data_IF_491289269500
#
_entry.id   IF_491289269500
#
_cell.length_a   1.000
_cell.length_b   1.000
_cell.length_c   1.000
_cell.angle_alpha   90.00
_cell.angle_beta   90.00
_cell.angle_gamma   90.00
#
_symmetry.space_group_name_H-M   'P 1'
#
loop_
_entity.id
_entity.type
_entity.pdbx_description
1 polymer ?
#
# COMPACT_ATOMS: atom_id res chain seq x y z
N UNK A 1 6.19 1.35 3.76
CA UNK A 1 6.61 1.50 2.53
C UNK A 1 7.11 -0.17 2.62
N UNK A 2 6.31 -0.41 1.45
CA UNK A 2 6.38 -2.06 0.39
C UNK A 2 7.49 -2.08 -0.24
N UNK A 3 8.13 -3.58 -0.53
CA UNK A 3 8.80 -4.20 -0.97
C UNK A 3 8.25 -5.05 -1.84
N UNK A 4 9.06 -5.44 -3.20
CA UNK A 4 8.59 -6.73 -3.66
C UNK A 4 8.62 -7.99 -2.95
N UNK A 5 8.43 -9.40 -3.47
CA UNK A 5 8.81 -10.52 -2.94
C UNK A 5 10.55 -11.12 -2.96
N UNK A 6 10.62 -11.07 -4.15
CA UNK A 6 12.46 -11.43 -4.66
C UNK A 6 13.14 -10.54 -3.61
N UNK A 7 13.04 -9.25 -2.61
CA UNK A 7 13.15 -8.27 -1.83
C UNK A 7 13.37 -8.75 -0.71
N UNK A 8 11.93 -9.23 -0.09
CA UNK A 8 11.73 -9.75 1.15
C UNK A 8 12.33 -10.87 1.18
N UNK A 9 12.40 -12.01 0.15
CA UNK A 9 13.06 -13.08 0.23
C UNK A 9 14.44 -13.35 0.03
N UNK A 10 15.10 -12.01 -0.04
CA UNK A 10 16.32 -11.87 0.25
C UNK A 10 17.04 -11.44 1.46
N UNK A 11 16.36 -10.23 2.14
CA UNK A 11 16.46 -9.71 3.40
C UNK A 11 15.96 -10.81 4.61
N UNK A 12 15.14 -11.61 4.28
CA UNK A 12 14.74 -12.91 5.33
C UNK A 12 15.79 -14.08 5.12
N UNK A 13 16.29 -14.49 3.71
CA UNK A 13 17.16 -15.09 3.59
C UNK A 13 18.69 -15.17 3.87
N UNK A 14 19.33 -13.65 4.12
CA UNK A 14 20.06 -13.22 4.79
C UNK A 14 20.26 -13.48 6.20
N UNK A 15 18.62 -13.62 6.73
CA UNK A 15 18.37 -14.24 8.23
C UNK A 15 18.08 -15.30 8.71
N UNK A 16 18.68 -16.35 7.70
CA UNK A 16 18.84 -17.70 7.74
C UNK A 16 17.07 -18.43 7.70
N UNK A 17 16.58 -17.65 7.25
CA UNK A 17 14.64 -18.07 6.74
C UNK A 17 15.20 -18.90 5.37
N UNK A 18 14.62 -19.96 5.14
CA UNK A 18 14.79 -21.14 3.50
C UNK A 18 14.23 -20.07 2.83
N UNK A 19 14.26 -20.14 1.54
CA UNK A 19 13.92 -19.53 0.63
C UNK A 19 13.72 -20.22 -0.20
N UNK A 20 13.19 -20.32 -1.26
CA UNK A 20 14.01 -20.96 -3.02
C UNK A 20 14.38 -20.48 -3.71
N UNK A 21 15.59 -21.24 -4.10
CA UNK A 21 16.38 -20.12 -5.21
C UNK A 21 15.95 -19.80 -6.35
N UNK A 22 16.01 -18.09 -6.54
CA UNK A 22 15.41 -18.12 -7.60
C UNK A 22 15.76 -16.32 -8.18
N UNK A 23 15.85 -16.02 -9.04
CA UNK A 23 16.21 -14.78 -9.74
C UNK A 23 15.26 -13.94 -10.04
N UNK A 24 15.31 -12.32 -10.03
CA UNK A 24 14.34 -11.73 -10.74
C UNK A 24 14.99 -11.10 -12.18
N UNK A 25 13.91 -10.94 -13.32
CA UNK A 25 14.07 -11.39 -14.57
C UNK A 25 13.06 -10.02 -15.49
N UNK A 26 13.75 -9.00 -16.07
CA UNK A 26 13.43 -8.16 -16.52
C UNK A 26 12.54 -8.44 -18.03
N UNK A 27 13.06 -9.24 -18.74
CA UNK A 27 12.26 -9.77 -19.77
C UNK A 27 12.21 -11.31 -20.07
N UNK A 28 11.16 -11.47 -21.00
CA UNK A 28 11.57 -13.00 -21.16
C UNK A 28 12.60 -14.09 -21.73
N UNK A 29 13.81 -13.29 -21.85
CA UNK A 29 14.86 -14.26 -22.52
C UNK A 29 15.20 -14.16 -21.26
N UNK A 30 15.64 -13.26 -20.10
CA UNK A 30 16.43 -13.30 -18.84
C UNK A 30 15.50 -14.54 -18.23
N UNK A 31 13.91 -14.64 -17.94
CA UNK A 31 13.44 -15.75 -17.27
C UNK A 31 13.64 -17.29 -17.83
N UNK A 32 13.49 -17.18 -19.46
CA UNK A 32 13.98 -18.63 -19.75
C UNK A 32 15.58 -18.55 -19.45
N UNK A 33 16.52 -18.02 -19.26
CA UNK A 33 18.08 -18.37 -18.92
C UNK A 33 17.76 -18.65 -17.57
N UNK A 34 17.04 -18.09 -16.92
CA UNK A 34 16.85 -18.20 -15.48
C UNK A 34 16.33 -19.61 -14.77
N UNK A 35 14.94 -19.69 -15.57
CA UNK A 35 14.62 -21.45 -15.75
C UNK A 35 16.02 -22.52 -15.71
N UNK A 36 16.48 -22.20 -16.84
CA UNK A 36 17.79 -23.39 -17.18
C UNK A 36 18.76 -23.36 -16.76
N UNK A 37 19.71 -22.00 -15.14
CA UNK A 37 20.25 -22.15 -15.13
C UNK A 37 20.47 -22.52 -13.48
N UNK A 38 18.84 -22.70 -13.37
CA UNK A 38 17.77 -23.26 -11.89
C UNK A 38 18.11 -24.94 -11.75
N UNK A 39 18.11 -25.54 -13.12
CA UNK A 39 18.54 -26.86 -13.46
C UNK A 39 17.35 -27.77 -12.19
N UNK A 40 16.08 -27.09 -12.28
CA UNK A 40 15.07 -27.19 -11.58
C UNK A 40 14.29 -28.40 -12.76
N UNK A 41 13.10 -29.00 -12.16
CA UNK A 41 12.68 -30.11 -13.28
C UNK A 41 11.31 -29.05 -13.09
N UNK A 42 11.18 -28.30 -12.14
CA UNK A 42 9.69 -27.54 -11.82
C UNK A 42 10.51 -26.03 -11.53
N UNK A 43 9.99 -24.65 -11.86
CA UNK A 43 9.88 -23.93 -11.44
C UNK A 43 8.67 -23.01 -11.36
N UNK A 44 8.93 -21.35 -11.22
CA UNK A 44 7.85 -21.09 -10.35
C UNK A 44 7.88 -19.35 -11.18
N UNK A 45 6.82 -18.74 -12.13
CA UNK A 45 7.11 -17.52 -12.59
C UNK A 45 6.17 -17.15 -11.65
N UNK A 46 6.82 -15.80 -10.92
CA UNK A 46 5.87 -14.91 -10.18
C UNK A 46 5.98 -13.08 -10.95
N UNK A 47 4.45 -12.64 -11.05
CA UNK A 47 4.45 -11.03 -11.21
C UNK A 47 4.86 -10.71 -10.02
N UNK A 48 5.64 -9.54 -9.62
CA UNK A 48 6.53 -8.80 -8.76
C UNK A 48 5.56 -7.18 -9.06
N UNK A 49 4.85 -7.49 -8.05
CA UNK A 49 3.52 -6.43 -7.72
C UNK A 49 3.68 -6.06 -6.51
N UNK A 50 3.30 -5.32 -5.78
CA UNK A 50 3.21 -4.92 -4.17
C UNK A 50 1.94 -5.85 -3.68
N UNK A 51 1.13 -5.80 -4.46
CA UNK A 51 -0.13 -6.00 -4.08
C UNK A 51 -0.32 -7.70 -4.01
N UNK A 52 -0.92 -8.24 -2.97
CA UNK A 52 -0.85 -9.55 -2.70
C UNK A 52 -2.42 -10.75 -3.34
N UNK A 53 -2.49 -11.89 -3.71
CA UNK A 53 -3.77 -12.43 -4.18
C UNK A 53 -3.16 -12.70 -5.67
N UNK A 54 -1.96 -12.69 -5.90
CA UNK A 54 -0.89 -12.77 -7.69
C UNK A 54 -2.02 -14.10 -8.27
N UNK A 55 -1.76 -15.28 -7.34
CA UNK A 55 -1.95 -16.23 -8.30
C UNK A 55 -3.62 -16.58 -8.59
N UNK A 56 -4.38 -16.07 -7.41
CA UNK A 56 -6.14 -15.94 -7.90
C UNK A 56 -6.28 -14.72 -8.87
N UNK A 57 -5.64 -13.85 -9.00
CA UNK A 57 -5.62 -13.16 -9.90
C UNK A 57 -5.58 -13.34 -11.55
N UNK A 58 -5.97 -12.46 -12.21
CA UNK A 58 -6.43 -12.85 -13.70
C UNK A 58 -5.22 -11.50 -14.79
N UNK A 59 -3.99 -11.61 -16.11
CA UNK A 59 -3.51 -10.80 -16.71
C UNK A 59 -4.63 -10.12 -17.31
N UNK A 60 -4.94 -9.18 -17.51
CA UNK A 60 -5.37 -8.65 -18.63
C UNK A 60 -4.79 -8.95 -20.46
N UNK A 61 -5.48 -9.22 -21.18
CA UNK A 61 -5.24 -9.99 -22.50
C UNK A 61 -4.88 -11.26 -22.51
N UNK A 62 -4.57 -11.91 -21.36
CA UNK A 62 -4.40 -13.46 -21.14
C UNK A 62 -5.71 -14.20 -21.44
N UNK A 63 -5.53 -14.64 -22.75
CA UNK A 63 -6.82 -15.70 -23.03
C UNK A 63 -7.80 -17.07 -22.65
N UNK A 64 -6.26 -17.19 -21.69
CA UNK A 64 -6.86 -18.50 -20.46
C UNK A 64 -7.00 -18.12 -19.29
N UNK A 65 -7.00 -15.86 -18.80
CA UNK A 65 -7.52 -15.33 -17.69
C UNK A 65 -6.65 -15.98 -16.65
N UNK A 66 -5.33 -16.44 -16.73
CA UNK A 66 -4.04 -16.94 -16.15
C UNK A 66 -3.70 -15.82 -14.87
N UNK A 67 -3.61 -16.26 -13.65
CA UNK A 67 -2.94 -15.42 -12.50
C UNK A 67 -1.66 -14.91 -12.77
N UNK A 68 -0.75 -14.18 -11.83
CA UNK A 68 0.52 -13.55 -12.04
C UNK A 68 1.42 -14.85 -11.22
N UNK A 69 0.60 -15.95 -10.74
CA UNK A 69 1.93 -17.18 -10.90
C UNK A 69 1.15 -18.31 -11.21
N UNK A 70 2.47 -19.04 -11.84
CA UNK A 70 2.38 -19.91 -12.79
C UNK A 70 3.87 -21.04 -12.75
N UNK A 71 3.49 -22.04 -12.71
CA UNK A 71 4.33 -23.44 -12.81
C UNK A 71 4.66 -23.46 -14.51
N UNK A 72 6.23 -23.91 -14.46
CA UNK A 72 6.73 -23.67 -15.44
C UNK A 72 7.61 -25.05 -15.61
N UNK A 73 7.94 -26.06 -16.97
CA UNK A 73 8.63 -27.15 -16.66
C UNK A 73 9.74 -27.17 -17.75
N UNK A 74 9.80 -25.61 -18.56
CA UNK A 74 10.77 -25.53 -19.63
C UNK A 74 11.23 -24.50 -19.73
N UNK A 75 12.47 -24.36 -20.51
CA UNK A 75 12.68 -22.54 -20.76
C UNK A 75 11.38 -22.06 -21.59
N UNK A 76 11.12 -22.83 -22.72
CA UNK A 76 10.16 -22.35 -23.44
C UNK A 76 8.71 -21.70 -22.80
N UNK A 77 8.34 -22.64 -21.99
CA UNK A 77 7.46 -22.26 -21.20
C UNK A 77 7.42 -20.81 -20.54
N UNK A 78 8.67 -21.05 -19.73
CA UNK A 78 8.94 -19.86 -18.77
C UNK A 78 9.24 -18.49 -19.57
N UNK A 79 9.43 -18.53 -20.90
CA UNK A 79 10.00 -17.59 -21.52
C UNK A 79 8.47 -16.83 -22.59
N UNK A 80 7.34 -18.28 -22.28
CA UNK A 80 5.68 -17.68 -22.92
C UNK A 80 4.83 -16.96 -21.49
N UNK A 81 5.05 -17.87 -20.78
CA UNK A 81 5.00 -17.07 -19.61
C UNK A 81 4.94 -15.82 -19.53
N UNK A 82 6.30 -15.57 -19.34
CA UNK A 82 6.92 -13.92 -19.20
C UNK A 82 6.39 -13.18 -20.37
N UNK A 83 6.36 -13.59 -21.58
CA UNK A 83 5.76 -12.64 -22.72
C UNK A 83 4.38 -12.24 -22.62
N UNK A 84 3.59 -12.90 -21.82
CA UNK A 84 1.92 -13.09 -21.45
C UNK A 84 1.45 -11.98 -19.92
N UNK A 85 2.72 -11.76 -19.40
CA UNK A 85 2.83 -11.41 -18.04
C UNK A 85 3.71 -9.64 -17.83
N UNK A 86 4.88 -9.88 -18.39
CA UNK A 86 5.68 -8.40 -18.65
C UNK A 86 4.59 -7.48 -19.34
N UNK A 87 4.61 -6.08 -18.89
CA UNK A 87 4.25 -5.23 -19.40
C UNK A 87 2.78 -5.34 -19.29
N UNK A 88 2.11 -6.38 -18.94
CA UNK A 88 0.70 -6.59 -19.23
C UNK A 88 -0.18 -6.14 -17.73
N UNK A 89 -1.22 -5.86 -17.26
CA UNK A 89 -1.67 -5.55 -15.99
C UNK A 89 -2.13 -6.64 -15.02
N UNK A 90 -1.83 -6.96 -14.44
CA UNK A 90 -2.07 -8.09 -12.97
C UNK A 90 -3.09 -7.43 -12.40
N UNK A 91 -4.34 -7.89 -12.33
CA UNK A 91 -5.64 -7.81 -11.62
C UNK A 91 -5.83 -8.41 -10.23
N UNK A 92 -5.96 -7.74 -9.48
CA UNK A 92 -5.98 -9.08 -7.72
C UNK A 92 -7.35 -8.09 -7.08
N UNK A 93 -8.06 -8.94 -6.10
CA UNK A 93 -8.72 -8.71 -5.14
C UNK A 93 -7.97 -6.95 -4.57
N UNK A 94 -7.24 -7.33 -4.20
CA UNK A 94 -6.23 -5.84 -3.51
C UNK A 94 -6.20 -4.91 -4.52
N UNK A 95 -5.53 -4.80 -5.68
CA UNK A 95 -5.57 -3.96 -6.54
C UNK A 95 -6.44 -3.07 -7.61
N UNK A 96 -7.96 -3.94 -7.27
CA UNK A 96 -9.26 -3.71 -7.33
C UNK A 96 -9.48 -3.91 -9.31
N UNK A 97 -10.01 -2.66 -9.95
CA UNK A 97 -9.81 -3.08 -11.32
C UNK A 97 -9.15 -2.13 -12.32
N UNK A 98 -8.21 -1.35 -11.35
CA UNK A 98 -7.12 -0.78 -12.03
C UNK A 98 -6.27 -1.55 -12.04
N UNK A 99 -5.89 -2.61 -11.34
CA UNK A 99 -4.36 -3.45 -11.96
C UNK A 99 -3.17 -3.19 -11.83
N UNK A 100 -1.97 -3.82 -11.45
CA UNK A 100 -0.65 -3.33 -11.54
C UNK A 100 -0.34 -3.64 -12.65
N UNK A 101 0.49 -3.16 -13.57
CA UNK A 101 1.45 -3.45 -14.51
C UNK A 101 2.59 -4.01 -13.82
N UNK A 102 2.65 -5.21 -14.64
CA UNK A 102 4.03 -6.62 -13.82
C UNK A 102 5.31 -6.31 -15.28
N UNK A 103 6.31 -4.93 -14.28
CA UNK A 103 7.48 -4.99 -14.95
C UNK A 103 8.42 -5.59 -15.15
N UNK A 104 8.49 -6.68 -13.54
CA UNK A 104 9.19 -7.62 -13.94
C UNK A 104 8.47 -8.66 -12.86
N UNK A 105 9.97 -10.06 -12.99
CA UNK A 105 9.00 -11.64 -12.57
C UNK A 105 9.97 -11.87 -11.96
N UNK A 106 9.97 -13.15 -11.00
CA UNK A 106 10.63 -13.50 -10.03
C UNK A 106 10.78 -15.04 -10.88
N UNK A 107 11.94 -15.41 -10.96
CA UNK A 107 11.41 -17.27 -11.53
C UNK A 107 12.58 -17.76 -10.72
N UNK A 108 11.58 -18.73 -10.12
CA UNK A 108 12.45 -19.45 -9.11
C UNK A 108 12.54 -20.94 -8.83
N UNK A 109 12.82 -21.95 -8.27
CA UNK A 109 12.42 -23.21 -8.79
C UNK A 109 11.50 -23.95 -7.14
N UNK A 110 10.67 -24.87 -8.07
CA UNK A 110 9.88 -25.50 -7.81
C UNK A 110 10.16 -26.30 -6.22
N UNK A 111 9.43 -26.28 -5.39
CA UNK A 111 9.75 -27.00 -4.02
C UNK A 111 8.06 -28.20 -3.85
N UNK A 112 8.48 -29.30 -3.10
CA UNK A 112 7.83 -30.28 -2.69
C UNK A 112 6.83 -29.74 -1.22
N UNK A 113 6.19 -29.91 -1.34
CA UNK A 113 4.86 -29.24 -0.24
C UNK A 113 3.86 -30.36 -0.17
N UNK A 114 3.97 -30.78 1.40
CA UNK A 114 3.07 -31.35 2.70
C UNK A 114 2.51 -30.89 2.64
N UNK A 115 2.59 -29.44 3.24
CA UNK A 115 1.44 -28.54 3.76
C UNK A 115 1.68 -27.55 3.35
N UNK A 116 1.01 -26.35 3.67
CA UNK A 116 1.20 -24.63 3.58
C UNK A 116 0.64 -24.01 4.88
N UNK A 117 1.16 -23.79 5.22
CA UNK A 117 0.70 -23.00 6.73
C UNK A 117 1.10 -21.07 6.22
N UNK A 118 -0.04 -20.72 7.15
CA UNK A 118 0.42 -19.15 7.02
C UNK A 118 1.11 -18.50 8.67
N UNK A 119 2.21 -17.74 8.40
CA UNK A 119 2.49 -16.76 9.50
C UNK A 119 2.80 -15.41 8.80
N UNK A 120 2.29 -14.78 9.82
CA UNK A 120 2.82 -13.00 10.30
C UNK A 120 3.39 -12.86 11.22
N UNK A 121 4.02 -11.90 11.30
CA UNK A 121 4.54 -10.88 12.06
C UNK A 121 4.14 -9.57 12.06
N UNK A 122 3.53 -8.64 13.34
CA UNK A 122 2.89 -7.42 12.51
C UNK A 122 3.15 -6.63 13.75
N UNK A 123 3.06 -5.10 14.74
CA UNK A 123 2.10 -4.51 15.05
C UNK A 123 1.13 -4.68 15.71
N UNK A 124 0.39 -4.85 17.06
CA UNK A 124 -1.27 -5.56 17.34
C UNK A 124 -0.79 -4.49 18.12
N UNK A 125 -2.06 -3.17 17.61
CA UNK A 125 -2.69 -1.88 18.32
C UNK A 125 -2.98 -2.42 19.63
N UNK A 126 -3.88 -3.40 19.57
CA UNK A 126 -5.07 -3.36 20.85
C UNK A 126 -4.06 -4.13 22.01
N UNK A 127 -2.93 -4.85 21.70
CA UNK A 127 -2.16 -5.46 22.71
C UNK A 127 -1.04 -4.78 22.77
N UNK A 128 -0.77 -3.71 21.55
CA UNK A 128 0.40 -2.75 21.68
C UNK A 128 2.10 -3.29 21.95
N UNK A 129 2.04 -4.66 21.08
CA UNK A 129 3.28 -5.15 20.91
C UNK A 129 3.22 -5.95 19.58
N UNK A 130 4.27 -6.63 19.56
CA UNK A 130 4.44 -7.29 18.14
C UNK A 130 3.69 -8.78 18.93
N UNK A 131 3.01 -9.22 17.53
CA UNK A 131 2.39 -10.46 17.86
C UNK A 131 2.73 -11.25 16.48
N UNK A 132 2.90 -12.34 16.55
CA UNK A 132 2.75 -13.45 15.64
C UNK A 132 1.26 -14.30 15.45
N UNK A 133 0.90 -14.16 14.27
CA UNK A 133 -0.40 -14.79 13.71
C UNK A 133 0.16 -16.14 13.10
N UNK A 134 -0.42 -17.01 13.28
CA UNK A 134 0.12 -18.62 12.04
C UNK A 134 -1.46 -19.10 12.18
N UNK A 135 -1.64 -20.03 10.86
CA UNK A 135 -3.00 -20.82 10.57
C UNK A 135 -2.04 -21.88 10.06
N UNK A 136 -3.27 -23.36 9.80
CA UNK A 136 -3.06 -24.16 9.23
C UNK A 136 -4.15 -23.61 7.59
N UNK A 137 -4.34 -22.73 8.02
CA UNK A 137 -4.98 -22.36 6.38
C UNK A 137 -3.49 -21.39 5.84
N UNK A 138 -2.56 -21.86 4.83
CA UNK A 138 -2.04 -21.47 4.54
C UNK A 138 -2.39 -21.45 2.78
N UNK A 139 -1.91 -20.23 1.86
CA UNK A 139 -2.22 -20.36 0.57
C UNK A 139 -3.15 -19.67 0.24
N UNK A 140 -4.60 -19.20 1.69
CA UNK A 140 -5.90 -18.78 1.28
C UNK A 140 -5.45 -17.18 1.86
N UNK A 141 -6.34 -15.74 1.75
CA UNK A 141 -6.91 -15.02 2.03
C UNK A 141 -6.44 -15.21 3.77
N UNK A 142 -6.04 -15.04 4.49
CA UNK A 142 -6.29 -15.18 6.12
C UNK A 142 -7.48 -13.73 6.41
N UNK A 143 -7.72 -12.87 5.96
CA UNK A 143 -9.00 -11.99 6.08
C UNK A 143 -10.16 -12.95 6.12
N UNK A 144 -9.97 -14.07 5.10
CA UNK A 144 -11.42 -14.92 4.46
C UNK A 144 -11.15 -15.73 5.52
N UNK A 145 -10.06 -16.32 6.24
CA UNK A 145 -9.64 -17.16 7.31
C UNK A 145 -10.48 -16.72 8.66
N UNK A 146 -9.98 -15.11 8.81
CA UNK A 146 -10.54 -14.59 9.98
C UNK A 146 -11.90 -14.60 10.25
N UNK A 147 -12.89 -14.30 9.26
CA UNK A 147 -14.35 -13.72 9.28
C UNK A 147 -14.89 -15.65 8.79
N UNK A 148 -14.67 -16.36 8.29
CA UNK A 148 -15.17 -17.90 8.36
C UNK A 148 -14.74 -19.07 9.21
N UNK A 149 -13.22 -18.81 9.61
CA UNK A 149 -13.01 -19.98 10.64
C UNK A 149 -12.11 -18.97 11.39
N UNK A 150 -12.31 -18.16 12.69
CA UNK A 150 -11.35 -17.45 13.22
C UNK A 150 -10.37 -18.54 14.32
N UNK A 151 -11.12 -19.35 14.98
CA UNK A 151 -10.49 -20.58 15.68
C UNK A 151 -9.46 -21.06 14.81
N UNK A 152 -8.91 -21.17 13.99
CA UNK A 152 -7.47 -21.43 12.70
C UNK A 152 -6.80 -20.74 13.80
N UNK A 153 -7.02 -19.33 13.66
CA UNK A 153 -6.04 -18.35 13.79
C UNK A 153 -5.42 -18.17 15.21
N UNK A 154 -4.24 -18.69 15.35
CA UNK A 154 -3.20 -18.95 16.26
C UNK A 154 -2.80 -17.41 16.06
N UNK A 155 -2.40 -16.65 17.60
CA UNK A 155 -1.74 -15.55 18.26
C UNK A 155 -0.98 -15.87 19.12
N UNK A 156 0.14 -15.12 18.96
CA UNK A 156 1.18 -15.05 20.07
C UNK A 156 1.69 -13.94 20.42
N UNK A 157 1.73 -13.57 21.15
CA UNK A 157 2.60 -11.63 21.88
C UNK A 157 3.51 -12.13 22.15
N UNK A 158 4.74 -11.31 21.80
CA UNK A 158 5.74 -10.97 22.40
C UNK A 158 6.47 -9.71 23.04
N UNK A 159 6.44 -10.09 23.98
CA UNK A 159 6.76 -9.19 25.65
C UNK A 159 7.88 -8.45 24.85
N UNK A 160 7.84 -6.53 24.81
CA UNK A 160 9.00 -5.97 24.24
C UNK A 160 9.78 -5.90 24.73
N UNK A 161 10.05 -6.05 26.34
CA UNK A 161 11.02 -6.31 26.90
C UNK A 161 12.50 -7.37 27.31
N UNK A 162 12.01 -8.60 26.80
CA UNK A 162 11.93 -10.23 26.70
C UNK A 162 12.43 -10.65 25.64
N UNK A 163 11.78 -9.54 24.53
CA UNK A 163 11.93 -9.98 22.96
C UNK A 163 11.32 -11.33 22.96
N UNK A 164 11.97 -11.80 21.66
CA UNK A 164 11.37 -13.09 21.09
C UNK A 164 11.71 -14.43 21.94
N UNK A 165 11.22 -15.23 22.84
CA UNK A 165 11.22 -16.53 23.07
C UNK A 165 11.18 -17.88 22.58
N UNK A 166 12.31 -18.37 22.12
CA UNK A 166 11.92 -19.99 21.58
C UNK A 166 10.75 -20.37 21.60
N UNK A 167 10.96 -20.75 22.97
CA UNK A 167 9.61 -21.31 23.51
C UNK A 167 8.06 -21.17 23.48
N UNK A 168 8.18 -19.41 22.67
CA UNK A 168 6.70 -19.35 22.12
C UNK A 168 6.42 -19.69 20.78
N UNK A 169 7.49 -19.91 19.73
CA UNK A 169 7.39 -20.50 18.54
C UNK A 169 7.44 -22.10 18.51
N UNK A 170 8.09 -22.78 19.44
CA UNK A 170 7.97 -24.29 19.85
C UNK A 170 6.31 -24.48 20.23
N UNK A 171 5.64 -23.80 21.04
CA UNK A 171 4.36 -23.61 21.56
C UNK A 171 3.42 -23.49 20.74
N UNK A 172 3.78 -22.66 19.61
CA UNK A 172 3.01 -22.32 18.41
C UNK A 172 2.87 -23.31 17.16
N UNK A 173 4.05 -23.90 17.32
CA UNK A 173 4.50 -24.99 15.70
C UNK A 173 3.37 -26.33 16.51
N UNK A 174 3.72 -26.75 18.12
CA UNK A 174 2.71 -28.19 18.68
C UNK A 174 1.18 -27.63 18.03
N UNK A 175 0.45 -26.22 18.49
CA UNK A 175 -0.68 -26.23 17.86
C UNK A 175 -1.05 -25.76 16.67
N UNK A 176 -0.15 -25.97 15.35
CA UNK A 176 -0.01 -25.42 13.89
C UNK A 176 -0.10 -27.26 13.54
N UNK A 177 -0.12 -28.29 14.75
CA UNK A 177 0.08 -29.75 13.96
C UNK A 177 1.77 -30.11 13.62
N UNK A 178 2.63 -29.66 14.13
CA UNK A 178 3.86 -29.42 13.14
C UNK A 178 4.33 -30.55 14.62
N UNK A 179 5.44 -31.22 13.75
CA UNK A 179 5.79 -32.91 14.62
C UNK A 179 7.41 -32.90 14.69
N UNK A 180 8.10 -33.20 15.27
CA UNK A 180 9.82 -34.16 15.18
C UNK A 180 10.45 -32.77 14.65
N UNK A 181 11.17 -32.81 13.71
CA UNK A 181 12.72 -31.61 13.42
C UNK A 181 11.93 -30.18 12.86
N UNK A 182 10.43 -30.48 12.69
CA UNK A 182 9.81 -28.89 11.84
C UNK A 182 9.41 -28.29 13.07
N UNK A 183 9.22 -28.92 14.09
CA UNK A 183 8.87 -27.94 15.47
C UNK A 183 10.29 -26.85 15.40
N UNK A 184 11.52 -27.66 15.35
CA UNK A 184 12.71 -26.52 15.81
C UNK A 184 12.82 -25.75 14.40
N UNK A 185 12.58 -26.30 13.40
CA UNK A 185 12.93 -25.63 12.32
C UNK A 185 11.74 -24.58 11.93
N UNK A 186 10.60 -24.37 12.19
CA UNK A 186 9.68 -23.16 12.78
C UNK A 186 10.73 -22.07 13.82
N UNK A 187 10.81 -22.77 14.80
CA UNK A 187 11.23 -22.11 15.96
C UNK A 187 12.73 -21.20 15.15
N UNK A 188 13.26 -21.76 14.61
CA UNK A 188 14.48 -20.92 13.93
C UNK A 188 14.41 -19.89 12.75
N UNK A 189 13.20 -20.25 11.93
CA UNK A 189 12.66 -19.68 11.20
C UNK A 189 11.36 -18.03 11.80
N UNK A 190 11.20 -18.67 12.80
CA UNK A 190 10.42 -17.18 13.38
C UNK A 190 11.47 -16.20 14.30
N UNK A 191 12.18 -17.19 14.72
CA UNK A 191 13.56 -16.08 14.89
C UNK A 191 14.37 -14.64 13.83
N UNK A 192 14.81 -15.85 12.73
CA UNK A 192 14.81 -15.21 11.72
C UNK A 192 13.88 -14.01 10.94
N UNK A 193 12.87 -14.28 11.50
CA UNK A 193 11.25 -13.22 10.86
C UNK A 193 11.99 -12.42 12.45
N UNK A 194 11.55 -12.91 12.70
CA UNK A 194 11.23 -11.43 14.36
C UNK A 194 13.12 -11.05 14.68
N UNK A 195 13.66 -11.29 14.14
CA UNK A 195 15.60 -10.64 13.96
C UNK A 195 15.42 -9.29 12.53
N UNK A 196 14.64 -9.79 11.60
CA UNK A 196 14.24 -8.99 10.35
C UNK A 196 13.30 -8.22 10.88
N UNK A 197 12.16 -8.23 11.78
CA UNK A 197 11.38 -7.33 11.63
C UNK A 197 12.02 -6.13 12.46
N UNK A 198 12.50 -6.66 13.92
CA UNK A 198 13.16 -5.92 14.80
C UNK A 198 14.15 -4.62 14.48
N UNK A 199 15.06 -5.19 13.82
CA UNK A 199 16.16 -5.12 13.06
C UNK A 199 15.90 -3.89 11.76
N UNK A 200 14.90 -4.34 11.24
CA UNK A 200 14.58 -3.33 10.11
C UNK A 200 13.35 -2.59 9.94
N UNK A 201 12.90 -2.33 11.35
CA UNK A 201 11.25 -1.20 11.42
C UNK A 201 10.13 -1.85 10.54
N UNK A 202 10.41 -3.12 10.58
CA UNK A 202 9.59 -3.47 9.99
C UNK A 202 7.98 -3.43 10.27
N UNK A 203 7.10 -3.03 9.46
CA UNK A 203 5.56 -2.66 9.90
C UNK A 203 4.94 -3.92 9.96
N UNK A 204 5.00 -4.96 8.82
CA UNK A 204 4.61 -6.42 8.92
C UNK A 204 5.36 -7.42 7.98
N UNK A 205 5.88 -8.61 8.36
CA UNK A 205 5.82 -9.62 7.70
C UNK A 205 5.04 -10.53 7.67
N UNK A 206 4.58 -10.88 5.97
CA UNK A 206 3.85 -12.14 5.91
C UNK A 206 4.51 -13.10 5.11
N UNK A 207 4.59 -14.52 5.64
CA UNK A 207 4.42 -15.21 5.09
C UNK A 207 3.57 -16.16 4.69
N UNK A 208 2.80 -16.28 3.20
CA UNK A 208 1.47 -17.19 2.74
C UNK A 208 1.88 -17.45 1.49
N UNK A 209 2.07 -18.52 1.36
CA UNK A 209 2.21 -20.16 2.02
C UNK A 209 3.44 -20.19 2.86
N UNK A 210 4.14 -20.56 3.78
CA UNK A 210 4.92 -20.90 4.41
C UNK A 210 4.72 -22.55 4.00
N UNK A 211 5.62 -23.13 3.54
CA UNK A 211 5.57 -24.36 3.03
C UNK A 211 6.24 -25.26 3.90
N UNK A 212 6.17 -26.94 4.59
CA UNK A 212 6.22 -27.52 5.01
C UNK A 212 6.84 -29.00 3.97
N UNK A 213 8.03 -28.91 3.83
CA UNK A 213 8.37 -29.93 2.95
C UNK A 213 8.42 -31.16 4.01
N UNK A 214 8.21 -32.56 2.73
CA UNK A 214 8.28 -33.85 3.22
C UNK A 214 9.32 -34.58 4.27
N UNK A 215 10.34 -33.90 4.15
CA UNK A 215 11.67 -33.93 4.72
C UNK A 215 11.88 -33.09 6.47
N UNK A 216 10.34 -32.49 6.45
CA UNK A 216 10.20 -31.72 8.05
C UNK A 216 11.08 -30.19 8.31
N UNK A 217 11.32 -29.95 6.63
CA UNK A 217 11.42 -28.54 6.54
C UNK A 217 10.70 -27.69 6.25
N UNK A 218 10.87 -26.51 7.02
CA UNK A 218 10.11 -24.99 6.39
C UNK A 218 10.69 -24.15 5.39
N UNK A 219 9.97 -23.40 4.61
CA UNK A 219 10.19 -22.86 3.19
C UNK A 219 9.19 -21.84 3.33
N UNK A 220 9.66 -20.89 2.92
CA UNK A 220 8.82 -19.37 3.00
C UNK A 220 8.94 -19.10 1.79
N UNK A 221 7.44 -19.69 0.55
CA UNK A 221 7.78 -20.00 -0.51
C UNK A 221 6.75 -18.53 -1.49
N UNK A 222 6.52 -17.59 -0.36
CA UNK A 222 6.13 -16.19 -0.52
C UNK A 222 6.07 -15.43 0.53
N UNK A 223 6.22 -14.44 0.37
CA UNK A 223 6.56 -13.16 1.59
C UNK A 223 6.31 -12.01 0.82
N UNK A 224 5.66 -10.81 1.74
CA UNK A 224 4.69 -9.70 1.96
C UNK A 224 5.64 -9.11 3.24
N UNK A 225 6.28 -8.01 2.82
CA UNK A 225 6.96 -7.12 3.37
C UNK A 225 7.01 -5.48 2.94
N UNK A 226 6.63 -5.21 4.95
CA UNK A 226 6.55 -3.63 4.96
C UNK A 226 7.03 -3.00 6.03
N UNK A 227 7.87 -1.24 5.89
CA UNK A 227 8.04 -0.89 6.81
C UNK A 227 7.50 0.19 7.28
N UNK A 228 7.87 0.78 8.42
CA UNK A 228 7.84 2.22 9.06
C UNK A 228 7.68 3.00 8.45
N UNK A 229 7.17 4.19 7.90
CA UNK A 229 7.80 5.00 7.18
C UNK A 229 8.71 6.42 8.10
N UNK A 230 8.21 6.49 9.28
CA UNK A 230 8.85 6.91 10.14
C UNK A 230 10.18 6.20 10.48
N UNK A 231 10.90 5.21 10.40
CA UNK A 231 12.09 4.67 10.77
C UNK A 231 12.80 4.96 9.56
N UNK A 232 12.35 5.19 8.01
CA UNK A 232 13.15 5.32 6.87
C UNK A 232 14.40 5.91 7.06
N UNK A 233 14.72 6.99 8.29
CA UNK A 233 15.70 7.89 8.00
C UNK A 233 16.91 7.17 8.74
N UNK A 234 16.35 6.50 9.92
CA UNK A 234 17.87 5.47 9.92
C UNK A 234 17.98 4.13 9.19
N UNK A 235 17.55 3.63 7.91
CA UNK A 235 17.56 2.89 7.32
C UNK A 235 17.95 3.41 5.65
N UNK A 236 18.75 4.49 4.95
CA UNK A 236 18.82 4.12 3.76
C UNK A 236 19.01 3.09 3.23
N UNK A 237 19.65 2.19 3.09
CA UNK A 237 19.64 1.11 2.40
C UNK A 237 18.21 -0.19 2.05
N UNK A 238 17.33 0.47 2.91
CA UNK A 238 16.15 0.56 2.58
C UNK A 238 14.96 1.12 1.92
N UNK A 239 15.51 2.24 1.39
CA UNK A 239 14.69 3.29 0.72
C UNK A 239 15.75 3.12 -1.41
N UNK A 240 16.74 2.37 -1.36
CA UNK A 240 17.07 1.79 -2.31
C UNK A 240 16.45 0.93 -2.86
N UNK A 241 15.67 -0.51 -2.52
CA UNK A 241 14.83 -1.15 -2.58
C UNK A 241 13.12 -0.65 -3.21
N UNK A 242 12.74 0.79 -2.79
CA UNK A 242 11.52 1.58 -2.90
C UNK A 242 11.68 1.49 -4.58
N UNK A 243 10.12 0.62 -4.49
CA UNK A 243 9.82 0.68 -6.50
C UNK A 243 8.84 1.87 -6.67
N UNK A 244 9.09 3.19 -7.17
CA UNK A 244 8.29 4.10 -7.54
C UNK A 244 7.22 4.05 -8.40
N UNK A 245 7.35 2.60 -9.46
CA UNK A 245 6.07 2.65 -10.14
C UNK A 245 4.98 1.51 -9.74
N UNK A 246 5.10 1.16 -8.68
CA UNK A 246 3.98 0.76 -7.62
C UNK A 246 3.37 1.81 -7.02
N UNK A 247 3.42 2.61 -6.75
CA UNK A 247 3.02 4.04 -6.33
C UNK A 247 2.54 5.09 -7.14
N UNK A 248 1.11 5.84 -6.27
CA UNK A 248 0.64 6.66 -7.22
C UNK A 248 1.35 7.61 -7.30
N UNK A 249 1.32 8.27 -8.62
CA UNK A 249 2.34 9.26 -9.10
C UNK A 249 2.13 10.46 -8.21
N UNK A 250 0.92 11.01 -7.86
CA UNK A 250 0.01 12.17 -6.98
C UNK A 250 0.78 11.78 -5.98
N UNK A 251 0.38 10.83 -5.13
CA UNK A 251 1.15 10.44 -3.67
C UNK A 251 2.84 10.66 -3.78
N UNK A 252 3.43 10.42 -4.43
CA UNK A 252 4.89 10.61 -4.92
C UNK A 252 5.51 12.09 -4.85
N UNK A 253 4.04 13.02 -5.91
CA UNK A 253 4.44 14.54 -5.77
C UNK A 253 4.47 15.21 -4.00
N UNK A 254 2.92 14.37 -3.97
CA UNK A 254 2.68 15.30 -2.71
C UNK A 254 3.11 15.33 -1.73
N UNK A 255 4.56 14.14 -1.48
CA UNK A 255 5.55 13.64 -0.73
C UNK A 255 6.87 14.81 -0.53
N UNK A 256 7.13 14.99 -1.86
CA UNK A 256 8.17 16.21 -1.96
C UNK A 256 8.21 17.05 -1.56
N UNK A 257 6.83 17.66 -1.38
CA UNK A 257 6.06 18.93 -0.96
C UNK A 257 5.70 18.60 0.70
N UNK A 258 5.78 17.34 1.21
CA UNK A 258 5.76 17.36 2.60
C UNK A 258 3.92 17.48 3.00
N UNK A 259 3.24 17.04 1.72
CA UNK A 259 1.98 16.56 1.77
C UNK A 259 1.81 15.13 2.26
N UNK A 260 0.22 14.92 2.64
CA UNK A 260 -0.34 13.43 2.85
C UNK A 260 -0.79 13.77 2.09
N UNK A 261 -1.01 12.77 0.91
CA UNK A 261 -2.20 12.16 -0.17
C UNK A 261 -2.38 11.21 -0.20
N UNK A 262 -3.83 10.53 -0.98
CA UNK A 262 -4.39 9.52 -1.20
C UNK A 262 -5.38 9.86 -2.60
N UNK A 263 -5.07 9.04 -3.33
CA UNK A 263 -5.96 9.69 -4.38
C UNK A 263 -7.39 8.49 -4.36
N UNK A 264 -8.70 8.89 -4.76
CA UNK A 264 -9.75 8.51 -4.55
C UNK A 264 -10.50 7.95 -5.84
N UNK A 265 -11.63 7.36 -5.96
CA UNK A 265 -12.73 7.82 -7.10
C UNK A 265 -13.61 8.55 -6.99
N UNK A 266 -13.49 9.78 -6.95
CA UNK A 266 -14.66 10.68 -6.94
C UNK A 266 -14.07 11.95 -7.91
N UNK A 267 -15.17 12.91 -7.93
CA UNK A 267 -15.02 14.43 -8.43
C UNK A 267 -14.86 15.57 -7.40
N UNK A 268 -14.87 14.99 -6.37
CA UNK A 268 -14.27 16.84 -5.48
C UNK A 268 -13.15 16.16 -4.91
N UNK A 269 -12.03 17.53 -5.14
CA UNK A 269 -11.01 17.50 -4.53
C UNK A 269 -11.03 18.60 -3.38
N UNK A 270 -10.39 17.71 -2.26
CA UNK A 270 -10.24 18.36 -1.31
C UNK A 270 -8.83 18.57 -0.97
N UNK A 271 -8.96 20.01 -0.37
CA UNK A 271 -7.85 20.53 0.27
C UNK A 271 -7.76 21.02 1.77
N UNK A 272 -7.31 20.40 2.66
CA UNK A 272 -7.57 20.73 4.61
C UNK A 272 -6.20 20.28 4.90
N UNK A 273 -5.99 21.19 5.99
CA UNK A 273 -5.34 20.82 7.12
C UNK A 273 -5.99 19.90 8.82
N UNK A 274 -5.27 19.19 8.97
CA UNK A 274 -5.33 18.09 9.73
C UNK A 274 -5.83 16.74 9.52
N UNK A 275 -5.20 15.40 9.37
CA UNK A 275 -5.86 14.49 8.95
C UNK A 275 -7.52 14.03 9.24
N UNK A 276 -7.68 14.28 10.56
CA UNK A 276 -9.01 14.16 10.99
C UNK A 276 -9.89 15.59 10.66
N UNK A 277 -9.83 16.35 10.27
CA UNK A 277 -10.65 17.27 9.29
C UNK A 277 -10.47 16.69 7.97
N UNK A 278 -9.89 16.61 7.03
CA UNK A 278 -9.60 16.09 5.92
C UNK A 278 -10.60 14.63 5.81
N UNK A 279 -10.74 13.87 7.01
CA UNK A 279 -11.27 12.51 7.15
C UNK A 279 -13.14 13.06 6.71
N UNK A 280 -13.52 13.98 7.79
CA UNK A 280 -14.41 14.52 8.12
C UNK A 280 -15.22 15.62 6.67
N UNK A 281 -14.18 16.15 6.33
CA UNK A 281 -14.55 16.48 5.06
C UNK A 281 -14.68 15.79 3.87
N UNK A 282 -14.04 14.79 3.84
CA UNK A 282 -14.12 13.87 2.70
C UNK A 282 -15.76 12.88 3.09
N UNK A 283 -16.34 12.82 4.42
CA UNK A 283 -17.18 11.64 4.75
C UNK A 283 -18.30 13.11 4.57
N UNK A 284 -18.70 14.25 4.85
CA UNK A 284 -19.49 14.95 4.38
C UNK A 284 -19.83 15.49 3.11
N UNK A 285 -18.72 15.43 2.29
CA UNK A 285 -19.07 15.44 0.61
C UNK A 285 -20.00 13.84 0.44
N UNK A 286 -19.49 13.00 1.12
CA UNK A 286 -19.81 11.99 0.63
C UNK A 286 -21.64 11.55 1.39
N UNK A 287 -21.87 12.71 2.33
CA UNK A 287 -23.36 12.22 2.84
C UNK A 287 -24.31 13.71 1.84
N UNK A 288 -23.12 14.10 1.54
CA UNK A 288 -24.40 15.76 0.31
C UNK A 288 -24.34 14.41 -0.80
N UNK A 289 -23.94 13.43 -0.56
CA UNK A 289 -24.09 13.00 -2.14
C UNK A 289 -23.14 13.07 -3.07
N UNK A 290 -22.12 13.05 -3.20
CA UNK A 290 -21.10 12.97 -4.35
C UNK A 290 -19.66 11.87 -3.74
N UNK A 291 -18.92 12.01 -4.24
CA UNK A 291 -17.46 11.20 -4.10
C UNK A 291 -16.52 12.31 -3.46
N UNK A 292 -15.54 11.93 -2.61
CA UNK A 292 -14.67 12.93 -2.37
C UNK A 292 -13.57 11.89 -3.50
N UNK A 293 -12.67 13.16 -4.74
CA UNK A 293 -11.84 12.47 -5.29
C UNK A 293 -10.24 12.26 -4.53
N UNK A 294 -9.62 12.61 -3.14
CA UNK A 294 -8.87 12.33 -2.81
C UNK A 294 -8.80 12.89 -0.89
N UNK A 295 -8.10 12.30 -0.19
CA UNK A 295 -7.84 12.48 0.74
C UNK A 295 -6.37 13.54 0.79
N UNK A 296 -6.14 14.83 1.57
CA UNK A 296 -5.17 15.89 0.92
C UNK A 296 -5.12 16.33 2.74
N UNK A 297 -3.95 16.24 3.50
CA UNK A 297 -3.88 17.05 4.32
C UNK A 297 -2.23 18.22 4.17
N UNK A 298 -2.11 19.29 4.25
CA UNK A 298 -1.31 20.21 4.58
C UNK A 298 -0.75 20.45 5.13
N UNK A 299 -1.09 19.86 6.41
CA UNK A 299 -0.50 19.77 7.70
C UNK A 299 -0.80 21.13 8.64
N UNK A 300 0.03 21.40 9.74
CA UNK A 300 -0.27 23.00 10.22
C UNK A 300 0.33 24.52 9.33
N UNK A 301 1.14 24.19 8.55
CA UNK A 301 1.71 25.27 7.64
C UNK A 301 1.50 25.11 6.30
N UNK A 302 0.04 26.10 5.89
CA UNK A 302 -0.28 26.10 4.65
C UNK A 302 1.04 27.41 3.76
N UNK A 303 1.89 26.64 3.48
CA UNK A 303 2.98 28.16 2.69
C UNK A 303 2.01 28.34 1.49
N UNK A 304 2.28 29.25 0.50
CA UNK A 304 2.22 28.97 -0.67
C UNK A 304 2.82 28.16 -1.36
N UNK A 305 3.99 27.94 -1.53
CA UNK A 305 4.19 26.74 -2.10
C UNK A 305 3.58 25.36 -1.97
N UNK A 306 3.18 25.14 -0.51
CA UNK A 306 2.49 23.92 -0.68
C UNK A 306 0.84 24.39 -1.10
N UNK A 307 0.21 24.87 -0.65
CA UNK A 307 -0.90 25.43 -1.48
C UNK A 307 -0.92 25.25 -3.10
N UNK A 308 -0.01 25.49 -3.49
CA UNK A 308 0.25 25.96 -5.21
C UNK A 308 0.81 24.06 -5.44
N UNK A 309 1.55 23.24 -4.69
CA UNK A 309 1.83 22.44 -5.03
C UNK A 309 0.04 21.19 -5.22
N UNK A 310 -0.09 21.68 -3.94
CA UNK A 310 -1.56 20.84 -3.77
C UNK A 310 -2.56 20.76 -4.57
N UNK A 311 -2.76 22.55 -5.02
CA UNK A 311 -3.50 22.50 -6.63
C UNK A 311 -3.01 22.13 -7.89
N UNK A 312 -1.82 21.97 -8.08
CA UNK A 312 -1.77 21.43 -9.18
C UNK A 312 -1.70 19.57 -9.00
N UNK A 313 -1.58 19.06 -7.72
CA UNK A 313 -2.17 17.88 -7.71
C UNK A 313 -3.41 17.35 -7.91
N UNK A 314 -3.93 18.00 -7.16
CA UNK A 314 -5.71 18.20 -7.27
C UNK A 314 -5.97 17.92 -9.29
N UNK A 315 -5.54 19.08 -9.96
CA UNK A 315 -6.32 19.63 -11.31
C UNK A 315 -5.22 18.28 -12.44
N UNK A 316 -3.93 17.61 -11.67
CA UNK A 316 -3.73 16.62 -12.63
C UNK A 316 -4.63 15.33 -12.54
N UNK A 317 -5.58 15.52 -11.71
CA UNK A 317 -6.53 14.27 -11.84
C UNK A 317 -7.83 14.96 -12.55
N UNK A 318 -7.89 14.10 -13.99
CA UNK A 318 -8.95 14.47 -14.44
C UNK A 318 -10.33 14.35 -13.93
N UNK A 319 -10.45 13.91 -13.18
CA UNK A 319 -11.64 13.21 -12.51
C UNK A 319 -12.34 14.57 -11.29
N UNK A 320 -11.71 15.38 -10.80
CA UNK A 320 -11.89 16.07 -10.50
C UNK A 320 -12.50 17.36 -11.17
N UNK A 321 -13.58 17.37 -10.49
CA UNK A 321 -14.78 18.19 -11.05
C UNK A 321 -14.91 19.85 -10.24
N UNK A 322 -14.11 19.64 -9.13
CA UNK A 322 -14.79 20.78 -8.13
C UNK A 322 -14.08 20.36 -7.05
N UNK A 323 -13.47 21.93 -6.55
CA UNK A 323 -12.28 21.33 -5.40
C UNK A 323 -13.27 22.29 -3.80
N UNK A 324 -12.96 21.33 -3.09
CA UNK A 324 -13.27 22.37 -1.47
C UNK A 324 -11.56 22.59 -0.34
N UNK A 325 -11.65 23.13 -0.55
CA UNK A 325 -10.71 24.32 0.70
C UNK A 325 -11.13 24.41 1.99
N UNK A 326 -10.65 23.57 2.63
CA UNK A 326 -11.30 23.60 4.49
C UNK A 326 -10.30 23.72 5.24
N UNK A 327 -9.91 24.96 5.49
CA UNK A 327 -8.78 25.12 6.07
C UNK A 327 -9.25 26.09 7.91
N UNK A 328 -8.74 25.38 8.90
CA UNK A 328 -9.22 25.67 10.44
C UNK A 328 -7.92 26.23 10.72
N UNK A 329 -7.87 27.52 10.82
CA UNK A 329 -6.67 28.54 11.09
C UNK A 329 -5.92 28.30 13.14
N UNK A 330 -5.26 27.54 12.93
CA UNK A 330 -4.75 27.05 14.33
C UNK A 330 -3.85 28.11 14.42
N UNK A 331 -2.25 27.94 14.20
CA UNK A 331 -1.30 29.05 14.06
C UNK A 331 -1.16 29.58 13.13
N UNK A 332 -1.98 29.55 11.86
CA UNK A 332 -1.75 30.40 10.75
C UNK A 332 -2.79 30.56 10.86
N UNK A 333 -3.07 32.43 10.41
CA UNK A 333 -3.99 33.44 9.82
C UNK A 333 -4.63 33.22 8.66
N UNK A 334 -5.86 33.51 8.38
CA UNK A 334 -6.84 33.05 8.09
C UNK A 334 -6.67 34.07 6.57
N UNK A 335 -6.12 35.02 6.62
CA UNK A 335 -5.52 36.47 5.77
C UNK A 335 -4.42 35.89 5.19
N UNK A 336 -3.53 35.31 5.47
CA UNK A 336 -2.13 34.63 4.96
C UNK A 336 -2.48 33.46 3.73
N UNK A 337 -3.56 32.43 4.63
CA UNK A 337 -3.83 31.59 3.68
C UNK A 337 -4.68 31.83 2.77
N UNK A 338 -5.32 32.46 2.73
CA UNK A 338 -6.85 33.25 1.52
C UNK A 338 -5.58 34.17 0.49
N UNK A 339 -4.43 34.65 0.70
CA UNK A 339 -3.56 35.24 -0.10
C UNK A 339 -3.09 33.82 -0.90
N UNK A 340 -2.46 32.90 -0.15
CA UNK A 340 -2.12 31.81 -0.83
C UNK A 340 -2.63 31.05 -1.67
N UNK A 341 -4.03 30.74 -1.13
CA UNK A 341 -5.39 30.33 -2.41
C UNK A 341 -5.13 31.10 -3.67
N UNK A 342 -5.63 32.93 -3.48
CA UNK A 342 -5.74 33.17 -4.28
C UNK A 342 -4.64 33.53 -5.01
N UNK A 343 -3.16 33.53 -5.09
CA UNK A 343 -1.76 33.52 -5.81
C UNK A 343 -1.76 31.76 -6.61
N UNK A 344 -2.20 31.03 -5.41
CA UNK A 344 -2.11 29.45 -6.48
C UNK A 344 -3.22 29.30 -7.07
N UNK A 345 -3.98 30.18 -7.45
CA UNK A 345 -5.35 29.83 -7.94
C UNK A 345 -5.18 30.37 -9.84
N UNK A 346 -4.15 31.49 -9.24
CA UNK A 346 -4.03 32.69 -10.39
C UNK A 346 -2.89 31.94 -11.09
N UNK A 347 -1.79 31.02 -10.03
CA UNK A 347 -0.70 30.62 -10.66
C UNK A 347 -1.23 29.48 -11.46
N UNK A 348 -2.04 28.10 -11.33
CA UNK A 348 -2.18 27.31 -11.90
C UNK A 348 -3.44 27.78 -12.83
N UNK A 349 -4.58 28.13 -12.60
CA UNK A 349 -5.24 28.89 -13.83
C UNK A 349 -6.44 28.12 -12.86
N UNK A 350 -7.14 27.70 -12.76
CA UNK A 350 -8.51 26.95 -12.10
C UNK A 350 -9.46 26.81 -13.17
N UNK A 351 -9.50 25.23 -13.59
CA UNK A 351 -10.70 25.20 -14.64
C UNK A 351 -11.91 24.77 -13.93
N UNK A 352 -12.00 24.35 -12.94
CA UNK A 352 -13.10 23.99 -12.21
C UNK A 352 -13.60 25.32 -10.53
N UNK A 353 -14.50 24.35 -10.20
CA UNK A 353 -15.44 25.68 -8.88
C UNK A 353 -15.14 25.46 -7.90
N UNK A 354 -14.20 26.27 -7.29
CA UNK A 354 -13.34 26.16 -5.90
C UNK A 354 -14.41 27.02 -4.48
N UNK A 355 -14.95 26.40 -3.76
CA UNK A 355 -15.62 26.44 -2.34
C UNK A 355 -14.05 26.62 -1.41
N UNK A 356 -14.29 27.58 -0.62
CA UNK A 356 -13.33 27.55 0.31
C UNK A 356 -14.06 28.09 1.63
N UNK A 357 -13.52 27.49 2.59
CA UNK A 357 -14.08 27.59 3.89
C UNK A 357 -12.84 27.86 4.95
N UNK A 358 -12.56 29.12 5.24
CA UNK A 358 -11.61 29.33 6.23
C UNK A 358 -12.35 29.28 7.75
N UNK A 359 -12.03 29.57 8.82
CA UNK A 359 -11.99 29.45 10.15
C UNK A 359 -11.15 29.27 11.14
N UNK A 360 -10.63 30.59 11.75
CA UNK A 360 -9.98 31.18 12.79
C UNK A 360 -9.15 32.43 13.09
N UNK A 361 -7.92 33.24 13.09
CA UNK A 361 -7.39 34.11 13.25
C UNK A 361 -7.59 34.74 11.59
N UNK A 362 -8.18 35.98 12.42
CA UNK A 362 -8.14 37.16 10.72
C UNK A 362 -8.92 36.46 9.89
N UNK A 363 -10.20 35.34 10.11
CA UNK A 363 -10.88 34.66 9.36
C UNK A 363 -12.09 35.63 8.36
N UNK A 364 -12.78 37.07 8.77
CA UNK A 364 -12.92 38.35 8.57
C UNK A 364 -12.19 38.77 6.73
N UNK A 365 -11.20 39.65 7.86
CA UNK A 365 -10.00 39.96 6.53
C UNK A 365 -9.81 38.80 5.17
N UNK A 366 -9.65 37.64 5.60
CA UNK A 366 -9.60 36.06 5.09
C UNK A 366 -10.44 36.00 3.88
N UNK A 367 -11.67 36.23 4.24
CA UNK A 367 -13.18 36.29 3.69
C UNK A 367 -13.39 37.46 2.98
N UNK A 368 -13.09 38.91 3.26
CA UNK A 368 -13.10 40.10 2.37
C UNK A 368 -12.01 39.96 1.27
N UNK A 369 -10.71 39.26 1.36
CA UNK A 369 -9.77 38.93 0.05
C UNK A 369 -10.16 37.94 -0.47
N UNK A 370 -11.08 37.24 -0.21
CA UNK A 370 -11.21 36.09 -1.13
C UNK A 370 -12.23 36.32 -2.23
N UNK A 371 -13.57 37.37 -1.66
CA UNK A 371 -14.51 37.68 -2.23
C UNK A 371 -14.11 38.50 -3.52
N UNK A 372 -12.96 39.89 -2.97
CA UNK A 372 -12.30 41.08 -3.89
C UNK A 372 -11.40 40.33 -4.95
N UNK A 373 -10.84 38.82 -4.71
CA UNK A 373 -10.13 38.64 -5.67
C UNK A 373 -10.50 37.94 -7.38
N UNK A 374 -12.17 38.81 -7.30
CA UNK A 374 -12.24 38.63 -8.76
C UNK A 374 -11.91 37.17 -9.38
N UNK A 375 -11.46 36.16 -8.31
CA UNK A 375 -12.04 34.65 -8.36
C UNK A 375 -13.25 34.27 -8.73
N UNK A 376 -13.71 33.07 -9.08
CA UNK A 376 -15.52 32.01 -9.26
C UNK A 376 -15.29 31.16 -8.04
N UNK A 377 -14.93 31.77 -6.73
CA UNK A 377 -14.51 31.48 -5.52
C UNK A 377 -16.32 31.78 -4.90
N UNK A 378 -16.77 30.48 -4.02
CA UNK A 378 -17.84 30.32 -3.34
C UNK A 378 -16.83 30.25 -1.74
N UNK A 379 -17.25 30.70 -0.84
CA UNK A 379 -17.06 30.83 0.75
C UNK A 379 -18.38 30.58 1.41
N UNK A 380 -17.93 29.74 2.25
CA UNK A 380 -18.76 29.09 2.92
C UNK A 380 -18.65 29.13 4.60
N UNK A 381 -19.07 29.36 5.01
CA UNK A 381 -19.43 29.39 6.90
C UNK A 381 -18.94 28.59 7.56
N UNK A 382 -19.43 27.38 7.62
CA UNK A 382 -19.54 26.00 8.31
C UNK A 382 -18.77 25.20 7.10
N UNK A 383 -18.67 23.71 7.75
CA UNK A 383 -18.21 22.28 6.81
C UNK A 383 -19.43 22.12 6.24
N UNK A 384 -20.53 22.01 6.93
CA UNK A 384 -21.78 21.02 6.47
C UNK A 384 -22.13 22.26 4.97
N UNK A 385 -21.95 23.63 5.50
CA UNK A 385 -22.41 24.66 3.66
C UNK A 385 -21.60 24.21 2.79
N UNK A 386 -19.96 24.28 2.83
CA UNK A 386 -18.95 24.32 2.60
C UNK A 386 -19.08 22.63 1.54
N UNK A 387 -19.25 21.82 2.05
CA UNK A 387 -20.16 20.59 1.60
C UNK A 387 -21.03 20.89 0.67
N UNK A 388 -22.38 21.16 1.03
CA UNK A 388 -23.75 21.12 0.08
C UNK A 388 -22.91 22.09 -1.19
N UNK A 389 -22.45 23.22 -1.04
CA UNK A 389 -21.83 24.33 -2.12
C UNK A 389 -21.18 23.70 -2.87
N UNK A 390 -20.09 23.00 -2.54
CA UNK A 390 -19.19 22.06 -3.15
C UNK A 390 -19.75 20.89 -4.62
N UNK A 391 -20.67 20.14 -3.55
CA UNK A 391 -21.83 19.42 -4.62
C UNK A 391 -22.50 19.97 -5.53
N UNK A 392 -23.17 21.07 -5.17
CA UNK A 392 -23.94 22.24 -6.09
C UNK A 392 -23.17 22.48 -7.17
N UNK A 393 -22.19 22.96 -6.59
CA UNK A 393 -21.05 23.47 -8.22
C UNK A 393 -20.61 22.63 -9.31
N UNK A 394 -20.92 21.38 -8.49
CA UNK A 394 -20.60 20.46 -9.24
C UNK A 394 -21.05 19.73 -10.36
N UNK A 395 -22.33 19.41 -9.66
CA UNK A 395 -23.35 19.42 -10.57
C UNK A 395 -24.13 20.77 -11.29
N UNK A 396 -24.20 21.54 -10.80
CA UNK A 396 -24.33 22.99 -11.70
C UNK A 396 -23.75 23.25 -13.41
N UNK A 397 -22.24 23.02 -12.99
CA UNK A 397 -21.26 22.29 -13.76
C UNK A 397 -21.57 20.92 -14.83
N UNK A 398 -22.28 20.09 -14.41
CA UNK A 398 -22.39 19.07 -15.07
C UNK A 398 -23.72 19.21 -16.01
N UNK A 399 -25.01 19.99 -15.79
CA UNK A 399 -25.72 20.47 -16.44
C UNK A 399 -26.17 21.63 -16.83
N UNK A 400 -24.90 22.84 -16.88
CA UNK A 400 -24.71 23.85 -17.85
C UNK A 400 -23.11 23.46 -18.78
#
# INVERSE_FOLDING_TARGET
MDIHEYQAKALLGARGVKVPPGRVARSADETRQIFHDLGAPLGVIKAQIHAGGRGAGHVLGDPERRGGVRLVRSPDEAEANALSMLDHVLVTKQTGPAGRCVRRLYMEAGCAIERELYLSLLVDRARRCLTLVASEAGGMAIEDVAAETPERILTEAIDPLLGFQPHQARGLATRLGLRGRSIAAFARLVGGVYDTFVDLDAAMIEINPLVVTPDGDLIALDAKMSFDDNALFRHPELEELRDPNEEDPREQEASRHGLSYVGLDGTIGCMVNGAGLAMATMDLIHLEGEKPANFLDVGGGASRERVTAAFRILLADTSVEGILVNIFGGIMRCDVIAEAVIAASREVGLSVPLVVRLAGTNVDEGLTMLAESGLPVQVASDLGEAARLAVAAVRERRNG
#
